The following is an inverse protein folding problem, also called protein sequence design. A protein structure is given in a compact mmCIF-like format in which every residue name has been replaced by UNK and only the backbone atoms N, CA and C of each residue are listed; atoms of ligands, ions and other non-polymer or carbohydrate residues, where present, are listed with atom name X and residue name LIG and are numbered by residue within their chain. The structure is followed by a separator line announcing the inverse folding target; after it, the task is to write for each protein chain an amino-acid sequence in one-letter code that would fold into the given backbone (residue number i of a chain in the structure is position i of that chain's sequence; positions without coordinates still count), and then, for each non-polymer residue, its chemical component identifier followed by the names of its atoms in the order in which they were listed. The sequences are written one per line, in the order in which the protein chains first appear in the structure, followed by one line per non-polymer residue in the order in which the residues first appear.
data_IF_137861714600
#
_entry.id   IF_137861714600
#
_cell.length_a   1.000
_cell.length_b   1.000
_cell.length_c   1.000
_cell.angle_alpha   90.00
_cell.angle_beta   90.00
_cell.angle_gamma   90.00
#
_symmetry.space_group_name_H-M   'P 1'
#
loop_
_entity.id
_entity.type
_entity.pdbx_description
1 polymer ?
#
# COMPACT_ATOMS: atom_id res chain seq x y z
N UNK A 1 18.62 -31.62 -3.40
CA UNK A 1 19.46 -29.96 -3.18
C UNK A 1 17.52 -29.58 -3.68
N UNK A 2 17.04 -28.68 -2.77
CA UNK A 2 16.06 -28.05 -2.92
C UNK A 2 16.15 -26.57 -3.84
N UNK A 3 15.57 -26.41 -4.82
CA UNK A 3 15.92 -25.29 -5.64
C UNK A 3 15.17 -24.20 -4.88
N UNK A 4 15.78 -23.25 -4.08
CA UNK A 4 14.88 -21.96 -3.56
C UNK A 4 14.41 -21.07 -4.81
N UNK A 5 13.60 -20.88 -5.20
CA UNK A 5 12.72 -20.00 -6.18
C UNK A 5 12.76 -19.08 -5.68
N UNK A 6 13.46 -17.68 -5.33
CA UNK A 6 13.19 -16.18 -5.37
C UNK A 6 12.24 -15.54 -6.03
N UNK A 7 10.85 -15.78 -5.54
CA UNK A 7 10.13 -14.67 -5.08
C UNK A 7 10.88 -13.33 -4.51
N UNK A 8 10.42 -12.53 -5.61
CA UNK A 8 11.58 -11.36 -5.36
C UNK A 8 9.54 -10.27 -5.79
N UNK A 9 9.22 -10.47 -4.15
CA UNK A 9 7.92 -9.79 -3.43
C UNK A 9 8.39 -8.14 -3.95
N UNK A 10 7.91 -7.30 -4.69
CA UNK A 10 7.96 -5.73 -4.96
C UNK A 10 6.87 -5.38 -3.96
N UNK A 11 7.88 -4.42 -2.74
CA UNK A 11 6.73 -3.95 -1.82
C UNK A 11 6.83 -2.44 -2.46
N UNK A 12 5.53 -2.06 -2.01
CA UNK A 12 5.07 -0.85 -1.86
C UNK A 12 5.01 -0.03 -1.06
N UNK A 13 5.69 0.40 0.11
CA UNK A 13 5.29 1.23 1.30
C UNK A 13 4.46 2.10 1.32
N UNK A 14 2.77 2.10 1.67
CA UNK A 14 2.25 3.32 1.80
C UNK A 14 2.49 4.26 3.57
N UNK A 15 2.75 5.98 3.34
CA UNK A 15 3.26 6.56 4.47
C UNK A 15 2.46 7.64 4.92
N UNK A 16 2.21 7.93 6.05
CA UNK A 16 1.22 8.89 5.76
C UNK A 16 2.05 10.13 6.97
N UNK A 17 2.17 11.06 6.43
CA UNK A 17 2.75 12.70 7.55
C UNK A 17 2.06 13.49 8.05
N UNK A 18 2.17 14.04 9.11
CA UNK A 18 1.67 15.39 9.73
C UNK A 18 1.77 16.96 8.93
N UNK A 19 3.20 16.43 8.11
CA UNK A 19 4.08 17.29 7.13
C UNK A 19 4.43 16.60 5.78
N UNK A 20 3.38 16.22 4.91
CA UNK A 20 4.30 15.41 4.20
C UNK A 20 5.35 16.33 2.97
N UNK A 21 4.71 17.75 2.50
CA UNK A 21 5.82 18.22 2.30
C UNK A 21 7.14 18.43 2.22
N UNK A 22 7.29 18.66 3.98
CA UNK A 22 8.85 18.33 4.35
C UNK A 22 9.43 17.00 4.41
N UNK A 23 8.11 15.99 4.43
CA UNK A 23 8.90 14.79 4.02
C UNK A 23 9.25 14.30 3.15
N UNK A 24 8.38 14.92 1.56
CA UNK A 24 9.23 14.32 0.20
C UNK A 24 10.57 15.13 0.28
N UNK A 25 10.82 16.47 0.62
CA UNK A 25 11.73 17.11 0.56
C UNK A 25 13.44 16.24 1.44
N UNK A 26 12.94 16.01 2.72
CA UNK A 26 13.57 15.56 3.01
C UNK A 26 14.32 13.94 2.70
N UNK A 27 13.18 13.09 1.86
CA UNK A 27 13.33 11.64 1.26
C UNK A 27 14.12 12.04 0.33
N UNK A 28 13.64 13.38 -0.91
CA UNK A 28 14.48 13.32 -1.61
C UNK A 28 16.16 14.10 -1.39
N UNK A 29 16.34 15.15 -0.38
CA UNK A 29 17.34 15.15 -0.10
C UNK A 29 18.27 14.20 0.68
N UNK A 30 17.67 13.26 1.40
CA UNK A 30 18.75 13.05 2.61
C UNK A 30 19.13 11.40 1.56
N UNK A 31 18.08 10.61 1.02
CA UNK A 31 18.37 9.84 0.35
C UNK A 31 18.33 9.50 -1.29
N UNK A 32 17.61 10.68 -1.49
CA UNK A 32 17.42 10.58 -3.23
C UNK A 32 16.59 10.20 -3.99
N UNK A 33 15.90 10.14 -3.42
CA UNK A 33 14.06 9.66 -4.39
C UNK A 33 13.89 10.69 -5.63
N UNK A 34 13.63 10.53 -6.12
CA UNK A 34 12.68 11.24 -7.31
C UNK A 34 11.33 11.23 -7.25
N UNK A 35 10.97 12.58 -7.17
CA UNK A 35 9.66 12.67 -6.72
C UNK A 35 8.71 12.42 -8.65
N UNK A 36 7.79 11.66 -8.66
CA UNK A 36 7.40 11.23 -10.03
C UNK A 36 5.91 11.36 -10.06
N UNK A 37 5.30 11.79 -8.79
CA UNK A 37 4.15 12.33 -8.59
C UNK A 37 3.32 12.97 -7.15
N UNK A 38 2.84 14.23 -7.73
CA UNK A 38 2.80 14.73 -6.24
C UNK A 38 1.13 15.66 -6.07
N UNK A 39 0.56 15.07 -5.54
CA UNK A 39 -0.56 15.38 -5.66
C UNK A 39 -1.33 16.43 -4.53
N UNK A 40 -2.08 17.52 -4.63
CA UNK A 40 -2.47 18.30 -3.27
C UNK A 40 -2.68 19.59 -3.20
N UNK A 41 -3.53 20.05 -2.54
CA UNK A 41 -4.12 21.59 -2.47
C UNK A 41 -2.94 22.36 -0.96
N UNK A 42 -2.32 23.29 -1.14
CA UNK A 42 -1.70 23.97 -0.78
C UNK A 42 -0.33 23.02 0.21
N UNK A 43 -0.46 23.33 1.60
CA UNK A 43 0.56 22.42 2.55
C UNK A 43 0.08 20.76 2.18
N UNK A 44 -1.40 20.47 1.90
CA UNK A 44 -1.53 19.27 1.88
C UNK A 44 -1.00 18.78 0.78
N UNK A 45 -0.80 17.14 1.41
CA UNK A 45 -0.52 16.21 -0.02
C UNK A 45 -1.44 14.63 0.14
N UNK A 46 -2.33 15.00 -1.11
CA UNK A 46 -3.44 14.02 -1.08
C UNK A 46 -2.37 12.44 -1.53
N UNK A 47 -1.63 12.80 -2.48
CA UNK A 47 -0.98 11.63 -3.19
C UNK A 47 0.42 11.59 -3.72
N UNK A 48 1.18 11.03 -2.81
CA UNK A 48 2.79 11.34 -3.60
C UNK A 48 3.41 10.15 -3.89
N UNK A 49 4.19 9.94 -4.97
CA UNK A 49 4.87 8.86 -5.46
C UNK A 49 6.37 9.49 -5.55
N UNK A 50 7.31 9.17 -4.68
CA UNK A 50 8.55 8.84 -5.28
C UNK A 50 9.20 7.38 -5.27
N UNK A 51 10.04 7.66 -6.27
CA UNK A 51 10.75 6.39 -7.10
C UNK A 51 12.32 6.62 -6.62
N UNK A 52 12.40 4.85 -6.23
CA UNK A 52 14.01 5.06 -6.10
C UNK A 52 15.04 4.59 -7.51
N UNK A 53 16.16 4.84 -7.67
CA UNK A 53 17.42 4.54 -8.52
C UNK A 53 17.24 3.09 -8.39
N UNK A 54 17.88 2.78 -7.32
CA UNK A 54 18.10 1.40 -7.25
C UNK A 54 16.88 0.36 -7.04
N UNK A 55 15.32 0.72 -7.98
CA UNK A 55 14.28 -0.05 -7.68
C UNK A 55 13.23 -0.48 -6.69
N UNK A 56 11.96 0.53 -7.09
CA UNK A 56 11.09 0.63 -5.72
C UNK A 56 10.67 1.50 -5.69
N UNK A 57 9.72 2.28 -4.49
CA UNK A 57 9.29 3.22 -4.28
C UNK A 57 8.70 3.10 -3.22
N UNK A 58 8.01 4.41 -2.77
CA UNK A 58 7.45 4.73 -1.92
C UNK A 58 6.21 5.73 -1.76
N UNK A 59 4.84 5.37 -1.85
CA UNK A 59 3.79 6.29 -1.64
C UNK A 59 3.77 7.11 -0.62
N UNK A 60 3.41 7.95 -0.22
CA UNK A 60 2.89 8.93 0.31
C UNK A 60 1.92 9.60 0.78
N UNK A 61 1.27 10.42 1.55
CA UNK A 61 0.26 11.65 1.89
C UNK A 61 0.78 12.02 3.10
N UNK A 62 -0.39 13.04 3.15
CA UNK A 62 -0.77 13.88 4.40
C UNK A 62 -1.50 13.09 5.34
N UNK A 63 -1.61 13.14 6.69
CA UNK A 63 -2.23 12.18 7.43
C UNK A 63 -3.75 13.00 7.07
N UNK A 64 -4.52 12.15 7.32
CA UNK A 64 -6.22 12.50 7.56
C UNK A 64 -7.09 11.36 8.29
N UNK A 65 -7.52 11.85 9.35
CA UNK A 65 -8.48 11.32 10.34
C UNK A 65 -9.15 10.39 9.64
N UNK A 66 -9.99 10.32 8.76
CA UNK A 66 -10.88 9.55 8.08
C UNK A 66 -10.18 8.56 6.66
N UNK A 67 -8.35 8.68 6.51
CA UNK A 67 -8.00 7.45 6.01
C UNK A 67 -7.48 6.14 6.60
N UNK A 68 -7.92 5.48 5.72
CA UNK A 68 -7.69 3.56 6.21
C UNK A 68 -6.09 3.49 7.41
N UNK A 69 -4.96 4.33 6.83
CA UNK A 69 -3.89 4.64 7.51
C UNK A 69 -3.89 5.28 9.00
N UNK A 70 -4.78 6.56 8.85
CA UNK A 70 -5.04 7.34 9.81
C UNK A 70 -5.92 7.06 10.91
N UNK A 71 -6.55 6.23 10.71
CA UNK A 71 -7.61 5.11 11.53
C UNK A 71 -6.97 4.08 12.59
N UNK A 72 -5.56 3.76 11.81
CA UNK A 72 -4.81 2.84 12.88
C UNK A 72 -4.58 3.32 13.78
N UNK A 73 -5.01 2.91 15.20
CA UNK A 73 -4.19 3.65 16.42
C UNK A 73 -2.70 3.82 16.17
N UNK A 74 -2.18 5.45 16.61
CA UNK A 74 -0.80 5.61 16.55
C UNK A 74 -0.14 4.38 17.92
N UNK A 75 0.87 3.32 17.14
CA UNK A 75 1.81 2.78 17.44
C UNK A 75 1.28 0.92 17.50
N UNK A 76 0.25 0.70 17.04
CA UNK A 76 0.12 -0.51 16.46
C UNK A 76 -0.13 -1.21 15.08
N UNK A 77 1.23 -1.17 14.69
CA UNK A 77 1.31 -2.54 13.61
C UNK A 77 0.35 -3.26 13.90
N UNK A 78 -1.39 -3.17 12.96
CA UNK A 78 -2.05 -4.21 13.09
C UNK A 78 -2.41 -3.70 11.72
N UNK A 79 -1.49 -4.93 10.90
CA UNK A 79 -2.17 -4.95 9.72
C UNK A 79 -3.33 -5.86 9.57
N UNK A 80 -4.81 -5.16 9.55
CA UNK A 80 -5.37 -5.93 9.29
C UNK A 80 -5.69 -5.84 7.67
N UNK A 81 -5.15 -6.33 6.79
CA UNK A 81 -5.44 -6.69 5.61
C UNK A 81 -7.15 -7.31 5.55
N UNK A 82 -8.11 -6.41 6.28
CA UNK A 82 -9.31 -6.91 6.11
C UNK A 82 -9.71 -6.50 4.73
N UNK A 83 -9.24 -7.86 3.96
CA UNK A 83 -10.07 -8.30 2.85
C UNK A 83 -11.41 -9.37 3.55
N UNK A 84 -12.34 -8.53 4.02
CA UNK A 84 -13.48 -8.80 4.04
C UNK A 84 -14.16 -8.87 2.81
N UNK A 85 -13.47 -10.15 1.90
CA UNK A 85 -14.14 -10.58 0.97
C UNK A 85 -15.16 -11.40 1.44
N UNK A 86 -16.51 -11.59 1.71
CA UNK A 86 -17.31 -12.53 2.35
C UNK A 86 -17.01 -13.36 1.12
N UNK A 87 -16.03 -14.44 1.65
CA UNK A 87 -15.72 -15.34 1.04
C UNK A 87 -17.26 -16.62 1.49
N UNK A 88 -18.46 -16.27 0.84
CA UNK A 88 -19.38 -17.21 0.55
C UNK A 88 -18.83 -18.92 -0.11
N UNK A 89 -17.83 -19.42 0.12
CA UNK A 89 -18.07 -20.70 -0.60
C UNK A 89 -19.01 -21.52 -0.46
N UNK A 90 -19.99 -21.06 -0.76
CA UNK A 90 -21.18 -22.31 -1.29
C UNK A 90 -20.83 -22.97 -2.11
N UNK A 91 -20.27 -24.62 -1.85
CA UNK A 91 -19.97 -25.47 -2.94
C UNK A 91 -21.30 -25.24 -3.59
N UNK A 92 -21.34 -24.98 -4.79
CA UNK A 92 -22.38 -25.70 -5.77
C UNK A 92 -21.93 -27.29 -5.62
N UNK A 93 -23.21 -28.29 -5.50
CA UNK A 93 -22.76 -29.78 -5.12
C UNK A 93 -23.78 -29.79 -6.86
N UNK A 94 -22.23 -30.46 -7.46
CA UNK A 94 -22.89 -31.20 -9.00
C UNK A 94 -24.07 -32.16 -9.27
N UNK A 95 -24.92 -31.59 -9.40
CA UNK A 95 -26.12 -32.71 -9.31
C UNK A 95 -25.72 -33.36 -10.84
N UNK A 96 -25.63 -34.63 -10.97
CA UNK A 96 -25.69 -35.59 -12.18
C UNK A 96 -26.91 -35.81 -12.86
N UNK A 97 -27.08 -35.45 -14.12
CA UNK A 97 -28.27 -35.40 -15.07
C UNK A 97 -28.94 -36.93 -15.24
N UNK A 98 -30.28 -37.05 -15.37
CA UNK A 98 -30.95 -37.99 -15.57
C UNK A 98 -30.61 -38.83 -16.81
N UNK A 99 -30.39 -40.19 -16.84
CA UNK A 99 -30.15 -40.43 -18.07
C UNK A 99 -31.40 -40.67 -19.35
N UNK A 100 -31.14 -40.60 -20.35
CA UNK A 100 -32.08 -41.25 -21.67
C UNK A 100 -32.83 -42.10 -21.81
#
# INVERSE_FOLDING_TARGET
MSTQTTNTTTIWPTLSYANARGAIAFLVKAFGFIETAVYGEGERVDHAQLDWPGGGGVMLGSQRPDSAVGTCRRGSARCTSSSRIPTRCTGVPSTPGPPS
#
